data_IF_597821630991
#
_entry.id   IF_597821630991
#
_cell.length_a   1.000
_cell.length_b   1.000
_cell.length_c   1.000
_cell.angle_alpha   90.00
_cell.angle_beta   90.00
_cell.angle_gamma   90.00
#
_symmetry.space_group_name_H-M   'P 1'
#
loop_
_entity.id
_entity.type
_entity.pdbx_description
1 polymer ?
#
# COMPACT_ATOMS: atom_id res chain seq x y z
N UNK A 1 -8.69 21.77 11.57
CA UNK A 1 -7.03 20.79 11.07
C UNK A 1 -5.89 20.37 12.09
N UNK A 2 -5.85 22.02 12.72
CA UNK A 2 -4.49 21.17 13.41
C UNK A 2 -4.78 20.39 14.65
N UNK A 3 -6.14 20.13 15.48
CA UNK A 3 -6.38 19.52 16.44
C UNK A 3 -5.89 18.00 16.33
N UNK A 4 -6.44 17.76 15.23
CA UNK A 4 -6.44 16.25 14.44
C UNK A 4 -5.22 15.72 14.03
N UNK A 5 -4.31 16.73 13.21
CA UNK A 5 -3.14 16.89 12.89
C UNK A 5 -1.79 16.33 14.21
N UNK A 6 -2.35 17.50 15.37
CA UNK A 6 -1.91 16.84 16.43
C UNK A 6 -2.20 15.59 17.13
N UNK A 7 -3.29 15.41 17.61
CA UNK A 7 -3.83 13.77 18.09
C UNK A 7 -3.34 12.72 16.98
N UNK A 8 -3.41 12.73 15.83
CA UNK A 8 -2.59 11.89 15.11
C UNK A 8 -1.20 11.75 15.27
N UNK A 9 -0.34 12.63 15.28
CA UNK A 9 1.29 12.52 15.56
C UNK A 9 1.40 12.03 17.38
N UNK A 10 0.82 12.45 17.58
CA UNK A 10 1.11 12.08 19.18
C UNK A 10 0.55 10.18 19.32
N UNK A 11 -0.83 9.90 18.28
CA UNK A 11 -0.99 8.63 18.29
C UNK A 11 0.26 7.82 17.75
N UNK A 12 0.71 8.20 16.60
CA UNK A 12 2.04 7.67 15.90
C UNK A 12 2.68 7.64 17.11
N UNK A 13 3.55 8.55 17.76
CA UNK A 13 4.39 8.91 18.67
C UNK A 13 4.22 7.69 20.03
N UNK A 14 2.64 7.48 20.89
CA UNK A 14 3.03 6.75 21.50
C UNK A 14 2.87 5.32 21.36
N UNK A 15 1.97 5.70 20.05
CA UNK A 15 2.12 3.58 19.60
C UNK A 15 3.83 3.21 19.46
N UNK A 16 4.51 3.89 18.70
CA UNK A 16 5.90 3.19 18.23
C UNK A 16 6.54 3.06 20.12
N UNK A 17 6.37 4.07 20.59
CA UNK A 17 7.04 4.14 22.20
C UNK A 17 6.17 2.68 22.68
N UNK A 18 5.04 2.83 22.79
CA UNK A 18 4.42 1.23 23.26
C UNK A 18 5.20 0.12 23.01
N UNK A 19 5.21 -0.29 21.82
CA UNK A 19 6.11 -1.24 20.78
C UNK A 19 7.68 -1.17 21.63
N UNK A 20 8.06 -0.12 21.55
CA UNK A 20 9.48 -0.38 22.15
C UNK A 20 9.31 -0.35 23.84
N UNK A 21 9.24 -0.16 24.36
CA UNK A 21 8.73 -0.26 25.72
C UNK A 21 8.52 -1.64 26.22
N UNK A 22 7.74 -2.61 25.11
CA UNK A 22 7.48 -4.34 25.30
C UNK A 22 8.46 -4.55 24.59
N UNK A 23 9.56 -4.00 24.32
CA UNK A 23 11.16 -4.60 23.48
C UNK A 23 11.00 -5.30 22.49
N UNK A 24 9.95 -4.45 21.71
CA UNK A 24 9.71 -4.83 20.06
C UNK A 24 10.28 -3.77 19.08
N UNK A 25 11.23 -4.73 18.11
CA UNK A 25 11.64 -3.49 17.26
C UNK A 25 11.11 -3.73 15.95
N UNK A 26 10.18 -2.20 15.96
CA UNK A 26 9.68 -2.06 14.39
C UNK A 26 10.47 -2.38 13.18
N UNK A 27 10.41 -2.99 12.39
CA UNK A 27 11.22 -2.88 11.11
C UNK A 27 10.54 -1.95 9.97
N UNK A 28 9.45 -2.18 9.92
CA UNK A 28 8.59 -1.10 8.66
C UNK A 28 7.43 -0.56 9.43
N UNK A 29 6.48 0.57 9.05
CA UNK A 29 5.90 1.44 9.57
C UNK A 29 5.03 2.08 8.56
N UNK A 30 3.79 1.35 8.21
CA UNK A 30 2.98 2.51 7.03
C UNK A 30 2.26 3.25 7.51
N UNK A 31 2.59 4.59 7.27
CA UNK A 31 1.30 5.64 7.95
C UNK A 31 -0.03 5.93 6.95
N UNK A 32 -0.78 4.69 7.43
CA UNK A 32 -1.87 4.51 6.99
C UNK A 32 -2.17 3.09 6.12
N UNK A 33 -3.18 2.83 5.53
CA UNK A 33 -3.57 1.64 4.75
C UNK A 33 -4.43 1.93 3.43
N UNK A 34 -3.58 1.44 2.57
CA UNK A 34 -4.82 1.84 1.23
C UNK A 34 -5.05 3.20 1.17
N UNK A 35 -4.54 4.03 1.57
CA UNK A 35 -4.76 5.85 1.68
C UNK A 35 -4.72 6.41 0.51
N UNK A 36 -5.55 5.75 -1.03
CA UNK A 36 -5.81 6.33 -2.26
C UNK A 36 -6.70 6.91 -2.45
N UNK A 37 -7.81 7.15 -1.26
CA UNK A 37 -9.23 8.25 -1.09
C UNK A 37 -8.66 8.77 0.04
N UNK A 38 -7.29 9.21 0.98
CA UNK A 38 -7.07 9.49 1.79
C UNK A 38 -7.42 8.70 3.37
N UNK A 39 -6.90 9.35 4.02
CA UNK A 39 -7.63 9.01 5.56
C UNK A 39 -7.91 9.80 6.51
N UNK A 40 -9.07 9.48 7.47
CA UNK A 40 -9.21 10.56 8.19
C UNK A 40 -10.00 11.37 8.12
N UNK A 41 -11.45 10.59 7.40
CA UNK A 41 -12.29 11.45 6.86
C UNK A 41 -13.48 12.73 7.96
N UNK A 42 -13.56 13.46 7.14
CA UNK A 42 -13.65 13.99 6.15
C UNK A 42 -12.13 14.71 5.56
N UNK A 43 -11.55 15.60 6.47
CA UNK A 43 -10.48 16.25 6.83
C UNK A 43 -9.20 15.79 5.71
N UNK A 44 -8.87 14.39 5.74
CA UNK A 44 -7.99 14.25 4.73
C UNK A 44 -8.71 13.35 3.99
N UNK A 45 -9.51 13.14 3.11
CA UNK A 45 -10.12 12.85 2.23
C UNK A 45 -9.48 13.37 0.51
N UNK A 46 -9.36 12.28 -0.24
CA UNK A 46 -8.69 12.92 -1.18
C UNK A 46 -9.40 12.16 -2.68
N UNK A 47 -9.36 12.84 -3.82
CA UNK A 47 -9.83 12.19 -4.98
C UNK A 47 -8.85 12.43 -6.26
N UNK A 48 -8.13 11.61 -6.54
CA UNK A 48 -7.37 11.23 -7.04
C UNK A 48 -7.48 11.58 -8.91
N UNK A 49 -8.98 11.67 -9.19
CA UNK A 49 -9.44 11.84 -10.52
C UNK A 49 -9.81 13.08 -10.59
N UNK A 50 -9.81 13.61 -9.63
CA UNK A 50 -9.83 15.59 -9.96
C UNK A 50 -8.63 16.01 -11.04
N UNK A 51 -9.96 16.51 -11.89
CA UNK A 51 -8.93 17.64 -12.80
C UNK A 51 -9.84 19.10 -12.70
N UNK A 52 -8.73 20.49 -13.17
CA UNK A 52 -7.36 20.31 -13.67
C UNK A 52 -6.44 19.38 -12.58
N UNK A 53 -5.36 19.07 -12.74
CA UNK A 53 -4.14 18.64 -11.81
C UNK A 53 -4.28 19.79 -10.45
N UNK A 54 -3.97 21.33 -11.21
CA UNK A 54 -4.26 22.28 -9.79
C UNK A 54 -5.24 21.90 -8.77
N UNK A 55 -6.42 21.90 -9.48
CA UNK A 55 -7.45 21.18 -8.18
C UNK A 55 -7.28 20.61 -7.54
N UNK A 56 -6.69 19.15 -8.00
CA UNK A 56 -6.49 17.95 -7.38
C UNK A 56 -4.95 17.75 -6.24
N UNK A 57 -4.24 18.48 -6.79
CA UNK A 57 -3.39 19.04 -5.82
C UNK A 57 -3.68 20.23 -4.66
N UNK A 58 -4.70 20.44 -5.01
CA UNK A 58 -5.49 21.93 -3.97
C UNK A 58 -6.45 20.88 -2.89
N UNK A 59 -6.89 19.73 -3.85
CA UNK A 59 -7.56 18.74 -2.79
C UNK A 59 -6.87 17.83 -1.95
N UNK A 60 -5.65 17.44 -2.49
CA UNK A 60 -4.57 16.78 -1.45
C UNK A 60 -3.71 17.61 0.01
N UNK A 61 -4.25 18.83 0.00
CA UNK A 61 -3.72 19.65 0.86
C UNK A 61 -4.27 19.10 2.20
N UNK A 62 -5.25 18.53 2.79
CA UNK A 62 -5.85 18.01 4.08
C UNK A 62 -4.75 16.93 4.85
N UNK A 63 -4.98 15.59 3.39
CA UNK A 63 -4.00 14.18 3.66
C UNK A 63 -2.81 14.45 3.82
N UNK A 64 -2.38 15.52 3.44
CA UNK A 64 -0.96 16.37 3.62
C UNK A 64 -0.34 16.65 4.59
N UNK A 65 -1.24 17.50 4.64
CA UNK A 65 -1.01 17.79 6.23
C UNK A 65 -1.23 16.70 7.34
N UNK A 66 -2.09 15.78 7.09
CA UNK A 66 -2.22 14.54 8.68
C UNK A 66 -1.09 13.44 7.92
N UNK A 67 -0.67 13.19 6.96
CA UNK A 67 0.78 12.61 6.45
C UNK A 67 1.74 13.10 6.97
N UNK A 68 2.25 14.49 6.86
CA UNK A 68 3.54 15.47 7.67
C UNK A 68 3.42 15.28 9.40
N UNK A 69 2.10 15.49 9.65
CA UNK A 69 2.17 14.86 11.52
C UNK A 69 2.00 13.51 11.43
N UNK A 70 1.66 12.80 11.04
CA UNK A 70 1.97 11.07 10.98
C UNK A 70 3.45 10.79 11.31
N UNK A 71 4.13 11.48 10.19
CA UNK A 71 5.34 11.46 9.64
C UNK A 71 6.72 11.94 11.14
N UNK A 72 6.09 13.11 11.78
CA UNK A 72 6.66 13.67 13.10
C UNK A 72 6.36 13.07 14.27
N UNK A 73 5.61 12.34 14.18
CA UNK A 73 5.29 11.27 15.06
C UNK A 73 6.14 9.89 15.57
N UNK A 74 6.24 9.65 13.97
CA UNK A 74 7.59 8.61 13.89
C UNK A 74 8.80 9.60 14.77
N UNK A 75 9.06 10.98 13.92
CA UNK A 75 10.51 11.71 14.58
C UNK A 75 10.24 11.73 16.25
N UNK A 76 9.18 12.01 16.62
CA UNK A 76 8.92 12.47 17.95
C UNK A 76 9.57 11.14 18.49
N UNK A 77 8.88 9.68 18.20
CA UNK A 77 8.85 8.36 18.66
C UNK A 77 10.58 8.41 19.11
N UNK A 78 11.48 8.08 17.71
CA UNK A 78 12.76 8.37 17.60
C UNK A 78 13.84 8.88 18.58
N UNK A 79 13.55 10.40 18.53
CA UNK A 79 13.88 11.24 19.12
C UNK A 79 14.20 10.86 20.74
N UNK A 80 13.26 10.39 21.04
CA UNK A 80 13.08 9.31 22.62
C UNK A 80 13.50 8.46 22.58
N UNK A 81 14.04 7.78 21.80
CA UNK A 81 14.89 6.31 22.10
C UNK A 81 14.33 5.33 21.17
N UNK A 82 13.43 5.47 20.99
CA UNK A 82 12.63 4.23 19.57
C UNK A 82 13.19 4.24 18.62
N UNK A 83 13.80 2.66 18.02
CA UNK A 83 15.22 2.86 17.01
C UNK A 83 13.46 2.77 15.79
N UNK A 84 14.96 3.43 14.72
CA UNK A 84 14.21 4.11 13.31
C UNK A 84 13.72 3.12 12.55
N UNK A 85 12.14 2.79 12.46
CA UNK A 85 11.71 1.96 11.29
C UNK A 85 11.99 2.70 9.85
N UNK A 86 11.60 1.83 8.95
CA UNK A 86 11.94 2.14 7.62
C UNK A 86 9.96 3.07 7.24
N UNK A 87 9.77 4.40 7.21
CA UNK A 87 8.73 4.66 6.83
C UNK A 87 8.00 4.21 5.32
N UNK A 88 6.88 3.37 5.28
CA UNK A 88 6.11 3.05 4.25
C UNK A 88 4.52 3.94 3.80
N UNK A 89 4.74 4.36 2.81
CA UNK A 89 3.59 5.13 1.82
C UNK A 89 2.77 3.82 1.24
N UNK A 90 1.54 3.43 1.83
CA UNK A 90 0.71 1.87 0.99
C UNK A 90 -0.43 2.70 0.17
N UNK A 91 -0.42 2.51 -1.13
CA UNK A 91 -2.06 2.66 -1.95
C UNK A 91 -2.39 1.36 -2.32
N UNK A 92 -3.53 0.78 -2.57
CA UNK A 92 -4.04 -0.09 -3.27
C UNK A 92 -3.97 -0.21 -5.03
N UNK A 93 -4.27 -1.32 -5.21
CA UNK A 93 -4.00 -1.13 -7.15
C UNK A 93 -2.61 -1.20 -7.66
N UNK A 94 -1.58 -1.48 -6.93
CA UNK A 94 -0.37 -1.24 -7.89
C UNK A 94 -0.31 -1.51 -9.33
N UNK A 95 -0.77 -1.85 -9.86
CA UNK A 95 -1.00 -2.40 -11.13
C UNK A 95 -0.98 -1.39 -12.30
N UNK A 96 -2.38 -0.59 -11.12
CA UNK A 96 -2.48 0.99 -12.17
C UNK A 96 -2.00 1.99 -12.32
N UNK A 97 -0.77 1.94 -13.17
CA UNK A 97 0.14 2.97 -13.47
C UNK A 97 -0.31 4.27 -13.02
N UNK A 98 -1.43 4.65 -13.92
CA UNK A 98 -1.65 6.07 -13.91
C UNK A 98 -2.46 6.95 -12.85
N UNK A 99 -3.11 5.76 -12.05
CA UNK A 99 -3.58 6.04 -10.52
C UNK A 99 -2.24 6.30 -10.06
N UNK A 100 -1.32 5.62 -9.97
CA UNK A 100 -0.10 5.52 -8.67
C UNK A 100 0.98 7.21 -9.07
N UNK A 101 1.58 7.18 -10.66
CA UNK A 101 1.48 8.57 -11.08
C UNK A 101 0.73 9.73 -10.56
N UNK A 102 -0.47 9.97 -10.58
CA UNK A 102 -1.81 11.13 -10.58
C UNK A 102 -1.81 11.23 -8.71
N UNK A 103 -1.56 10.24 -8.13
CA UNK A 103 -2.03 10.26 -6.47
C UNK A 103 -0.24 10.75 -6.15
N UNK A 104 1.03 9.84 -6.20
CA UNK A 104 1.84 10.64 -5.87
C UNK A 104 2.59 12.11 -6.23
N UNK A 105 2.00 12.33 -7.57
CA UNK A 105 2.23 14.07 -8.13
C UNK A 105 1.40 14.88 -7.17
N UNK A 106 0.18 14.20 -6.63
CA UNK A 106 -0.75 15.52 -6.62
C UNK A 106 -0.46 15.73 -5.06
N UNK A 107 -0.03 14.57 -4.15
CA UNK A 107 0.11 14.72 -2.90
C UNK A 107 1.76 15.53 -2.96
N UNK A 108 2.75 15.10 -3.89
CA UNK A 108 4.21 15.80 -3.47
C UNK A 108 3.98 17.59 -3.81
N UNK A 109 2.96 17.31 -5.09
CA UNK A 109 2.78 18.62 -5.85
C UNK A 109 2.01 20.03 -4.67
N UNK A 110 1.77 19.51 -3.34
CA UNK A 110 0.99 20.32 -2.16
C UNK A 110 2.65 21.10 -1.81
N UNK A 111 3.54 20.81 -1.86
CA UNK A 111 4.86 21.87 -1.45
C UNK A 111 5.40 20.57 0.03
N UNK A 112 4.09 19.61 0.92
CA UNK A 112 3.80 19.74 2.44
C UNK A 112 4.95 18.33 2.27
N UNK A 113 4.02 17.70 1.53
CA UNK A 113 5.31 16.34 1.52
C UNK A 113 6.32 16.28 0.73
N UNK A 114 7.36 15.30 0.57
CA UNK A 114 8.22 15.44 0.26
C UNK A 114 8.70 13.70 -0.09
N UNK A 115 9.40 13.63 -1.37
CA UNK A 115 9.54 12.31 -1.57
C UNK A 115 10.68 11.42 -0.16
N UNK A 116 11.14 12.60 0.57
CA UNK A 116 12.10 12.23 1.72
C UNK A 116 11.40 11.94 3.05
N UNK A 117 10.00 11.60 3.01
CA UNK A 117 8.95 11.63 3.75
C UNK A 117 8.53 9.88 3.99
N UNK A 118 8.59 9.40 3.37
CA UNK A 118 8.89 8.20 3.01
C UNK A 118 10.05 7.06 2.57
N UNK A 119 10.42 6.18 3.00
CA UNK A 119 11.84 5.22 2.60
C UNK A 119 11.06 3.99 1.80
N UNK A 120 9.87 3.70 1.47
CA UNK A 120 9.17 2.50 1.17
C UNK A 120 8.23 2.96 0.39
N UNK A 121 7.92 2.09 -0.91
CA UNK A 121 6.57 2.17 -0.99
C UNK A 121 5.66 0.77 -1.02
N UNK A 122 4.65 0.91 -0.16
CA UNK A 122 3.85 -0.91 -0.32
C UNK A 122 2.31 -0.80 -1.74
N UNK A 123 2.28 -1.52 -2.20
CA UNK A 123 1.09 -1.75 -2.62
C UNK A 123 0.52 -2.73 -2.81
N UNK A 124 -0.59 -2.69 -3.01
CA UNK A 124 -1.76 -3.94 -2.48
C UNK A 124 -2.49 -4.57 -4.65
N UNK A 125 -1.98 -5.82 -4.29
CA UNK A 125 -2.70 -6.61 -6.02
C UNK A 125 -3.32 -7.94 -5.85
N UNK A 126 -4.88 -7.28 -5.85
CA UNK A 126 -5.69 -8.90 -5.96
C UNK A 126 -6.26 -9.30 -7.09
N UNK A 127 -5.99 -10.47 -7.66
CA UNK A 127 -6.62 -10.74 -8.92
C UNK A 127 -8.46 -10.41 -9.29
N UNK A 128 -8.96 -10.40 -7.61
CA UNK A 128 -10.18 -10.71 -7.99
C UNK A 128 -11.34 -9.35 -8.22
N UNK A 129 -10.63 -8.46 -7.79
CA UNK A 129 -11.36 -6.91 -8.13
C UNK A 129 -10.90 -6.27 -9.34
N UNK A 130 -11.14 -6.86 -10.27
CA UNK A 130 -11.25 -6.77 -12.30
C UNK A 130 -9.82 -6.87 -12.29
N UNK A 131 -10.38 -7.41 -14.11
CA UNK A 131 -9.43 -8.21 -14.80
C UNK A 131 -8.33 -7.37 -15.35
N UNK A 132 -8.21 -5.94 -15.14
CA UNK A 132 -7.13 -5.10 -15.49
C UNK A 132 -5.90 -5.25 -14.18
N UNK A 133 -5.89 -6.23 -13.25
CA UNK A 133 -4.97 -6.43 -12.10
C UNK A 133 -4.18 -7.17 -12.56
N UNK A 134 -3.72 -7.26 -14.11
CA UNK A 134 -2.65 -8.68 -14.56
C UNK A 134 -0.89 -8.23 -13.71
N UNK A 135 -0.07 -9.31 -13.61
CA UNK A 135 1.36 -8.76 -13.43
C UNK A 135 2.30 -7.89 -14.87
N UNK A 136 1.58 -8.17 -15.82
CA UNK A 136 2.21 -7.01 -16.68
C UNK A 136 2.00 -5.69 -16.46
N UNK A 137 1.10 -5.69 -16.17
CA UNK A 137 0.51 -3.91 -15.54
C UNK A 137 1.47 -3.73 -13.91
N UNK A 138 0.85 -4.56 -13.18
CA UNK A 138 2.16 -4.76 -11.79
C UNK A 138 3.36 -4.40 -12.12
N UNK A 139 4.30 -4.81 -13.14
CA UNK A 139 5.52 -4.80 -13.68
C UNK A 139 5.86 -3.36 -13.99
N UNK A 140 5.03 -2.65 -14.98
CA UNK A 140 4.92 -2.06 -15.63
C UNK A 140 4.53 -0.38 -14.66
N UNK A 141 3.83 -0.86 -13.73
CA UNK A 141 3.82 0.11 -12.95
C UNK A 141 4.77 0.32 -12.01
N UNK A 142 5.44 -1.15 -11.07
CA UNK A 142 6.69 -0.88 -10.11
C UNK A 142 7.54 -0.55 -11.03
N UNK A 143 8.19 -0.67 -12.41
CA UNK A 143 9.10 -0.53 -12.64
C UNK A 143 9.43 0.97 -13.28
N UNK A 144 8.30 1.87 -13.60
CA UNK A 144 8.12 3.03 -13.59
C UNK A 144 8.14 3.84 -12.32
N UNK A 145 7.58 3.66 -11.29
CA UNK A 145 7.45 4.38 -9.57
C UNK A 145 9.13 4.29 -9.70
N UNK A 146 9.81 2.63 -9.29
CA UNK A 146 11.12 2.69 -9.06
C UNK A 146 12.06 3.41 -9.69
N UNK A 147 11.95 3.92 -10.89
CA UNK A 147 12.96 4.68 -11.96
C UNK A 147 12.71 6.12 -11.27
N UNK A 148 11.14 6.75 -11.24
CA UNK A 148 10.88 7.52 -10.91
C UNK A 148 11.59 8.44 -9.56
N UNK A 149 10.77 7.60 -8.82
CA UNK A 149 11.22 7.89 -7.42
C UNK A 149 12.64 6.97 -6.75
N UNK A 150 13.28 6.51 -7.40
CA UNK A 150 14.56 5.62 -6.55
C UNK A 150 14.58 5.09 -5.49
N UNK A 151 13.01 4.75 -5.20
CA UNK A 151 13.18 4.09 -3.54
C UNK A 151 12.48 2.63 -3.87
N UNK A 152 12.48 1.67 -2.70
CA UNK A 152 12.10 0.42 -2.89
C UNK A 152 10.41 0.49 -2.23
N UNK A 153 10.38 -1.30 -3.11
CA UNK A 153 9.23 -1.34 -3.38
C UNK A 153 8.30 -2.67 -2.76
N UNK A 154 7.30 -2.70 -2.30
CA UNK A 154 7.03 -3.71 -1.78
C UNK A 154 5.25 -4.19 -2.20
N UNK A 155 5.11 -5.43 -2.71
CA UNK A 155 3.63 -5.98 -2.31
C UNK A 155 3.18 -6.88 -1.23
N UNK A 156 2.36 -5.57 -0.61
CA UNK A 156 2.22 -5.60 0.54
C UNK A 156 1.02 -6.58 0.87
N UNK A 157 0.57 -6.64 0.32
CA UNK A 157 -1.13 -7.19 0.41
C UNK A 157 -1.76 -8.09 -1.23
N UNK A 158 -1.62 -9.47 -1.02
CA UNK A 158 -1.77 -10.12 -2.11
C UNK A 158 -2.70 -11.72 -2.06
N UNK A 159 -3.20 -12.07 -2.50
CA UNK A 159 -4.13 -13.42 -2.74
C UNK A 159 -4.16 -13.90 -3.92
N UNK A 160 -4.78 -15.47 -4.15
CA UNK A 160 -4.84 -16.24 -5.21
C UNK A 160 -6.04 -17.03 -4.45
N UNK A 161 -7.04 -17.18 -4.90
CA UNK A 161 -8.16 -18.11 -4.49
C UNK A 161 -7.90 -19.73 -4.85
N UNK A 162 -7.65 -20.59 -3.57
CA UNK A 162 -7.70 -21.74 -4.07
C UNK A 162 -9.00 -22.49 -4.82
N UNK A 163 -10.04 -21.56 -4.37
CA UNK A 163 -11.45 -22.29 -4.47
C UNK A 163 -12.24 -21.08 -5.17
N UNK A 164 -12.57 -21.05 -6.67
CA UNK A 164 -13.41 -19.68 -6.97
C UNK A 164 -14.41 -20.26 -8.26
N UNK A 165 -15.69 -20.85 -8.18
CA UNK A 165 -16.34 -21.46 -8.69
C UNK A 165 -17.44 -21.59 -8.49
N UNK A 166 -18.17 -20.33 -7.60
CA UNK A 166 -19.39 -19.72 -7.41
C UNK A 166 -20.22 -19.24 -8.50
N UNK A 167 -21.68 -19.19 -8.61
CA UNK A 167 -22.14 -18.07 -9.35
C UNK A 167 -21.76 -16.85 -9.66
N UNK A 168 -21.08 -16.29 -8.43
CA UNK A 168 -20.54 -14.95 -8.15
C UNK A 168 -19.31 -14.85 -7.82
N UNK A 169 -18.30 -15.97 -8.74
CA UNK A 169 -17.45 -15.72 -9.13
C UNK A 169 -16.67 -14.71 -9.96
N UNK A 170 -15.96 -13.95 -9.45
CA UNK A 170 -15.43 -12.95 -10.52
C UNK A 170 -14.16 -13.47 -11.67
N UNK A 171 -14.64 -13.03 -12.77
CA UNK A 171 -13.41 -13.16 -13.78
C UNK A 171 -11.74 -12.73 -13.29
N UNK A 172 -11.33 -13.59 -12.85
CA UNK A 172 -9.25 -13.54 -12.68
C UNK A 172 -8.77 -12.71 -13.15
N UNK A 173 -7.95 -11.76 -12.94
CA UNK A 173 -6.96 -11.49 -13.86
C UNK A 173 -5.88 -11.73 -14.48
N UNK A 174 -5.05 -13.02 -14.39
CA UNK A 174 -4.30 -14.36 -15.32
C UNK A 174 -5.24 -15.27 -14.74
N UNK A 175 -6.17 -15.43 -15.76
CA UNK A 175 -6.85 -16.62 -15.63
C UNK A 175 -6.34 -17.75 -16.96
N UNK A 176 -5.36 -17.72 -16.89
CA UNK A 176 -4.15 -18.95 -17.36
C UNK A 176 -4.00 -19.93 -16.05
N UNK A 177 -3.75 -18.62 -14.45
CA UNK A 177 -3.60 -19.52 -13.31
C UNK A 177 -5.12 -20.36 -12.70
N UNK A 178 -5.03 -21.57 -12.72
CA UNK A 178 -6.07 -22.12 -12.44
C UNK A 178 -6.29 -21.54 -10.45
N UNK A 179 -7.80 -21.38 -10.32
CA UNK A 179 -8.39 -21.51 -9.22
C UNK A 179 -8.32 -22.57 -8.20
N UNK A 180 -6.60 -23.03 -7.36
CA UNK A 180 -6.39 -23.75 -7.01
C UNK A 180 -5.07 -23.67 -5.94
N UNK A 181 -4.86 -24.96 -5.18
CA UNK A 181 -3.49 -24.72 -4.08
C UNK A 181 -2.40 -24.88 -5.22
N UNK A 182 -2.09 -25.56 -6.08
CA UNK A 182 -0.91 -24.89 -7.26
C UNK A 182 -1.06 -23.75 -8.01
N UNK A 183 -2.37 -23.47 -8.39
CA UNK A 183 -2.40 -21.90 -8.55
C UNK A 183 -2.12 -20.76 -7.76
N UNK A 184 -1.75 -21.24 -6.36
CA UNK A 184 -1.81 -19.73 -5.31
C UNK A 184 -0.46 -20.16 -5.19
N UNK A 185 0.77 -21.25 -5.46
CA UNK A 185 2.05 -21.37 -5.28
C UNK A 185 2.55 -20.28 -6.98
N UNK A 186 1.97 -20.91 -7.85
CA UNK A 186 2.36 -20.10 -9.09
C UNK A 186 2.16 -18.54 -9.29
N UNK A 187 0.66 -18.01 -8.75
CA UNK A 187 0.64 -16.35 -8.40
C UNK A 187 1.68 -15.75 -7.34
N UNK A 188 2.30 -16.67 -6.14
CA UNK A 188 3.20 -15.91 -5.30
C UNK A 188 4.08 -15.91 -6.11
N UNK A 189 4.68 -16.86 -6.34
CA UNK A 189 6.11 -17.07 -7.08
C UNK A 189 6.07 -15.58 -8.14
N UNK A 190 4.87 -15.71 -9.14
CA UNK A 190 4.48 -14.61 -10.47
C UNK A 190 5.16 -13.46 -10.01
N UNK A 191 4.45 -13.28 -8.79
CA UNK A 191 4.57 -11.58 -8.04
C UNK A 191 5.63 -11.44 -7.87
N UNK A 192 6.24 -12.58 -6.54
CA UNK A 192 7.90 -12.31 -6.55
C UNK A 192 8.80 -12.13 -7.69
N UNK A 193 8.67 -12.71 -8.84
CA UNK A 193 9.68 -12.94 -10.05
C UNK A 193 9.04 -11.31 -10.23
N UNK A 194 7.51 -10.85 -10.52
CA UNK A 194 7.56 -9.33 -11.32
C UNK A 194 8.44 -8.19 -9.79
N UNK A 195 8.65 -8.38 -8.88
CA UNK A 195 9.22 -7.64 -7.27
C UNK A 195 10.68 -7.56 -8.07
N UNK A 196 11.16 -8.65 -7.67
CA UNK A 196 12.48 -8.96 -7.72
C UNK A 196 13.31 -8.22 -9.44
N UNK A 197 12.19 -8.41 -10.37
CA UNK A 197 12.49 -7.26 -11.35
C UNK A 197 12.30 -6.03 -11.67
N UNK A 198 12.15 -5.67 -10.27
CA UNK A 198 12.23 -4.57 -10.66
C UNK A 198 13.70 -3.85 -10.19
N UNK A 199 13.89 -2.23 -11.36
CA UNK A 199 15.42 -2.13 -11.30
C UNK A 199 15.70 -1.86 -10.08
N UNK A 200 17.55 -1.60 -10.76
CA UNK A 200 18.73 -1.12 -9.43
C UNK A 200 18.27 -2.35 -8.42
N UNK A 201 17.79 -3.50 -8.17
CA UNK A 201 17.82 -4.13 -6.85
C UNK A 201 16.63 -3.10 -5.90
N UNK A 202 15.58 -2.73 -6.70
CA UNK A 202 14.29 -1.96 -5.68
C UNK A 202 13.87 -2.57 -4.99
N UNK A 203 13.27 -4.15 -5.57
CA UNK A 203 12.09 -4.51 -4.97
C UNK A 203 12.51 -5.53 -3.73
N UNK A 204 11.65 -5.08 -2.59
CA UNK A 204 12.04 -5.83 -1.12
C UNK A 204 11.02 -6.88 -0.34
N UNK A 205 9.78 -6.70 -1.30
CA UNK A 205 8.86 -7.69 -0.12
C UNK A 205 7.68 -8.26 -1.02
N UNK A 206 7.50 -9.17 -0.71
CA UNK A 206 5.73 -9.86 -0.77
C UNK A 206 5.05 -10.26 0.43
N UNK A 207 4.01 -9.74 0.95
CA UNK A 207 3.16 -10.46 1.83
C UNK A 207 1.95 -10.96 1.03
N UNK A 208 1.34 -12.01 1.93
CA UNK A 208 0.00 -12.84 1.60
C UNK A 208 -0.67 -12.22 2.66
N UNK A 209 -1.67 -11.97 2.06
CA UNK A 209 -3.01 -11.45 3.18
C UNK A 209 -3.71 -12.37 3.95
N UNK A 210 -3.58 -12.40 5.34
CA UNK A 210 -3.76 -13.50 6.15
C UNK A 210 -4.73 -14.67 5.76
N UNK A 211 -2.82 -15.68 5.55
CA UNK A 211 -2.89 -17.15 4.71
C UNK A 211 -3.90 -17.88 5.67
N UNK A 212 -4.33 -17.75 6.59
CA UNK A 212 -4.68 -18.42 7.88
C UNK A 212 -6.22 -18.08 8.67
N UNK A 213 -6.75 -17.09 8.17
CA UNK A 213 -8.05 -16.29 8.83
C UNK A 213 -9.11 -17.50 8.30
N UNK A 214 -9.41 -18.65 8.58
CA UNK A 214 -10.10 -19.61 8.97
C UNK A 214 -12.06 -19.60 8.79
N UNK A 215 -12.07 -18.28 9.60
CA UNK A 215 -13.37 -18.17 9.69
C UNK A 215 -13.46 -17.18 8.79
N UNK A 216 -12.84 -16.55 7.48
CA UNK A 216 -13.28 -15.65 6.80
C UNK A 216 -12.43 -16.07 5.58
N UNK A 217 -12.71 -17.19 4.98
CA UNK A 217 -11.21 -17.95 4.31
C UNK A 217 -11.51 -17.04 2.50
N UNK A 218 -12.86 -16.17 1.68
CA UNK A 218 -13.12 -15.86 0.95
C UNK A 218 -12.01 -14.22 1.20
N UNK A 219 -11.30 -13.72 2.42
CA UNK A 219 -10.60 -12.53 2.56
C UNK A 219 -11.61 -11.50 2.02
N UNK A 220 -12.60 -11.21 1.66
CA UNK A 220 -13.53 -10.19 1.17
C UNK A 220 -13.62 -10.35 -0.37
N UNK A 221 -13.34 -11.04 -1.00
CA UNK A 221 -13.68 -11.25 -2.49
C UNK A 221 -14.85 -12.25 -2.32
N UNK A 222 -15.19 -12.32 -4.01
CA UNK A 222 -16.24 -13.31 -4.16
C UNK A 222 -16.04 -14.59 -4.32
N UNK A 223 -14.58 -14.97 -4.39
CA UNK A 223 -14.34 -16.04 -4.31
C UNK A 223 -14.26 -17.26 -2.77
N UNK A 224 -14.96 -18.22 -3.00
CA UNK A 224 -14.95 -19.29 -1.87
C UNK A 224 -13.47 -18.85 -0.51
N UNK A 225 -12.79 -19.39 -1.41
CA UNK A 225 -11.49 -19.91 -0.54
C UNK A 225 -10.32 -19.14 -1.50
N UNK A 226 -9.31 -18.18 -0.32
CA UNK A 226 -8.48 -17.50 -0.64
C UNK A 226 -7.23 -17.41 0.73
N UNK A 227 -7.15 -18.52 1.56
CA UNK A 227 -6.18 -18.47 2.08
C UNK A 227 -5.14 -19.65 1.87
N UNK A 228 -4.40 -20.36 2.97
CA UNK A 228 -2.82 -20.86 2.39
C UNK A 228 -3.29 -22.24 3.30
#
# INVERSE_FOLDING_TARGET
MEPLAGTLREYVSSSMKSFSDAGVDLSIVSLGNEIRNGMLWPQGRVDVDIEPTSARIANFTGLATLYTAARQGVDDAVSHGVKKPEVMIHIDNGWNLTLQENWFSALTGTGKVKTSDWDIFGFSMYPFYGTSATLKNLKTSLHTLAKKYSKPIHVVETDWPAICDGPDAPELSEPSIPASVPGQIEWVRDVVDVVKSIPHGLGRGVNYWEPTWLNNTGLGSACQDAIL
#
